data_IF_725167841076
#
_entry.id   IF_725167841076
#
_cell.length_a   1.000
_cell.length_b   1.000
_cell.length_c   1.000
_cell.angle_alpha   90.00
_cell.angle_beta   90.00
_cell.angle_gamma   90.00
#
_symmetry.space_group_name_H-M   'P 1'
#
loop_
_entity.id
_entity.type
_entity.pdbx_description
1 polymer ?
#
# COMPACT_ATOMS: atom_id res chain seq x y z
N UNK A 1 -4.45 -6.10 -17.92
CA UNK A 1 -2.91 -6.38 -17.20
C UNK A 1 -2.38 -5.61 -16.31
N UNK A 2 -2.46 -4.35 -15.87
CA UNK A 2 -2.56 -3.58 -14.32
C UNK A 2 -3.57 -3.67 -13.41
N UNK A 3 -4.79 -4.11 -13.22
CA UNK A 3 -5.76 -4.16 -12.30
C UNK A 3 -5.11 -4.79 -11.19
N UNK A 4 -4.07 -5.89 -11.21
CA UNK A 4 -4.24 -6.80 -9.77
C UNK A 4 -3.05 -5.79 -9.21
N UNK A 5 -2.38 -4.88 -9.91
CA UNK A 5 -1.01 -4.08 -8.75
C UNK A 5 -2.15 -3.16 -8.35
N UNK A 6 -3.17 -2.69 -8.90
CA UNK A 6 -4.46 -1.93 -7.94
C UNK A 6 -4.89 -2.77 -6.72
N UNK A 7 -5.27 -4.24 -6.84
CA UNK A 7 -5.74 -5.04 -5.84
C UNK A 7 -4.68 -5.43 -4.90
N UNK A 8 -4.05 -5.43 -5.16
CA UNK A 8 -2.27 -5.74 -4.26
C UNK A 8 -2.52 -4.87 -2.69
N UNK A 9 -2.42 -3.67 -2.80
CA UNK A 9 -2.59 -2.83 -1.65
C UNK A 9 -3.97 -3.00 -0.84
N UNK A 10 -5.01 -3.27 -1.33
CA UNK A 10 -6.23 -3.67 -1.02
C UNK A 10 -6.40 -4.73 -0.29
N UNK A 11 -5.66 -5.59 -0.91
CA UNK A 11 -4.98 -7.01 -0.56
C UNK A 11 -4.65 -6.75 0.92
N UNK A 12 -3.36 -5.98 0.78
CA UNK A 12 -2.36 -5.87 1.88
C UNK A 12 -3.43 -4.87 3.52
N UNK A 13 -4.63 -4.36 2.55
CA UNK A 13 -5.00 -3.51 3.51
C UNK A 13 -6.12 -4.38 4.54
N UNK A 14 -6.83 -5.36 3.50
CA UNK A 14 -7.51 -6.12 4.09
C UNK A 14 -7.19 -7.10 5.30
N UNK A 15 -5.71 -7.71 5.11
CA UNK A 15 -4.99 -8.74 5.68
C UNK A 15 -4.07 -7.61 6.94
N UNK A 16 -3.76 -6.78 6.79
CA UNK A 16 -3.82 -5.94 8.34
C UNK A 16 -4.52 -5.70 8.92
N UNK A 17 -6.26 -5.24 8.47
CA UNK A 17 -7.33 -5.02 9.10
C UNK A 17 -7.63 -6.59 10.00
N UNK A 18 -7.68 -7.91 9.18
CA UNK A 18 -7.42 -8.79 10.24
C UNK A 18 -6.60 -9.03 11.14
N UNK A 19 -5.66 -9.48 10.36
CA UNK A 19 -4.40 -8.69 11.65
C UNK A 19 -4.60 -8.44 13.11
N UNK A 20 -5.34 -7.29 12.86
CA UNK A 20 -5.61 -6.33 14.18
C UNK A 20 -6.83 -6.89 14.37
N UNK A 21 -7.79 -7.35 13.81
CA UNK A 21 -8.73 -7.58 14.93
C UNK A 21 -8.79 -8.69 15.39
N UNK A 22 -7.90 -10.02 14.90
CA UNK A 22 -8.04 -11.13 15.25
C UNK A 22 -6.59 -10.92 16.61
N UNK A 23 -5.88 -9.97 16.76
CA UNK A 23 -4.78 -9.91 17.99
C UNK A 23 -5.71 -8.22 19.00
N UNK A 24 -6.88 -8.39 18.55
CA UNK A 24 -7.86 -7.47 19.79
C UNK A 24 -6.67 -6.31 19.74
N UNK A 25 -6.05 -5.42 18.69
CA UNK A 25 -5.17 -4.46 18.64
C UNK A 25 -5.72 -3.44 18.43
N UNK A 26 -5.80 -2.25 19.58
CA UNK A 26 -6.09 -0.87 18.77
C UNK A 26 -5.69 -0.67 17.69
N UNK A 27 -6.91 0.27 17.10
CA UNK A 27 -6.91 0.41 15.77
C UNK A 27 -5.40 1.53 15.61
N UNK A 28 -5.72 2.58 16.50
CA UNK A 28 -4.87 4.00 16.81
C UNK A 28 -3.01 3.06 16.39
N UNK A 29 -3.20 1.50 16.82
CA UNK A 29 -1.65 0.92 16.95
C UNK A 29 -1.24 0.70 15.13
N UNK A 30 -2.57 0.19 14.37
CA UNK A 30 -2.48 -0.08 13.85
C UNK A 30 -2.48 0.47 12.16
N UNK A 31 -2.92 2.00 12.47
CA UNK A 31 -2.32 3.23 11.47
C UNK A 31 -1.28 3.39 10.97
N UNK A 32 -0.26 3.00 11.86
CA UNK A 32 1.08 2.45 11.35
C UNK A 32 1.43 1.62 10.39
N UNK A 33 0.58 0.47 10.37
CA UNK A 33 0.89 -0.60 9.62
C UNK A 33 0.25 -0.01 8.25
N UNK A 34 -1.16 0.70 8.00
CA UNK A 34 -1.83 1.15 7.34
C UNK A 34 -0.58 2.71 6.48
N UNK A 35 -0.25 3.48 7.45
CA UNK A 35 0.06 3.84 7.01
C UNK A 35 1.85 3.80 5.75
N UNK A 36 2.38 2.46 5.81
CA UNK A 36 3.31 1.53 5.39
C UNK A 36 2.82 1.22 4.59
N UNK A 37 1.79 0.18 3.92
CA UNK A 37 1.33 -0.04 2.83
C UNK A 37 0.89 1.06 2.00
N UNK A 38 0.06 2.15 1.83
CA UNK A 38 0.13 3.48 1.81
C UNK A 38 1.45 4.46 1.29
N UNK A 39 2.64 4.25 1.57
CA UNK A 39 3.53 4.95 1.73
C UNK A 39 4.41 3.91 0.93
N UNK A 40 4.27 2.85 0.96
CA UNK A 40 5.30 2.02 -0.12
C UNK A 40 4.52 1.76 -1.41
N UNK A 41 3.01 2.04 -1.60
CA UNK A 41 2.38 2.39 -2.79
C UNK A 41 2.90 3.83 -3.82
N UNK A 42 2.71 4.84 -2.90
CA UNK A 42 2.96 5.67 -2.93
C UNK A 42 3.97 6.19 -3.79
N UNK A 43 5.43 5.72 -3.26
CA UNK A 43 6.82 5.38 -2.99
C UNK A 43 6.76 5.06 -4.91
N UNK A 44 6.33 3.63 -4.69
CA UNK A 44 6.28 2.68 -5.93
C UNK A 44 5.68 3.35 -7.46
N UNK A 45 4.76 4.47 -6.84
CA UNK A 45 3.79 5.08 -8.36
C UNK A 45 4.48 6.40 -8.29
N UNK A 46 5.11 7.23 -7.72
CA UNK A 46 6.19 8.21 -7.78
C UNK A 46 7.70 7.65 -8.93
N UNK A 47 8.24 6.18 -8.21
CA UNK A 47 9.42 5.90 -9.12
C UNK A 47 9.24 5.80 -10.48
N UNK A 48 7.81 5.13 -10.99
CA UNK A 48 7.43 4.72 -11.73
C UNK A 48 6.70 5.55 -12.73
N UNK A 49 6.00 6.76 -11.87
CA UNK A 49 5.84 8.04 -12.69
C UNK A 49 6.91 9.14 -12.97
N UNK A 50 8.00 9.38 -12.41
CA UNK A 50 9.48 9.43 -12.62
C UNK A 50 10.51 8.98 -13.83
N UNK A 51 10.15 7.57 -13.63
CA UNK A 51 11.23 7.02 -14.73
C UNK A 51 10.05 7.03 -16.56
N UNK A 52 8.81 7.25 -16.38
CA UNK A 52 8.40 7.46 -17.35
C UNK A 52 8.51 8.99 -17.82
N UNK A 53 8.72 9.92 -16.64
CA UNK A 53 9.33 11.31 -17.56
C UNK A 53 10.42 11.26 -17.53
N UNK A 54 11.59 10.10 -17.24
CA UNK A 54 12.81 10.33 -17.73
C UNK A 54 12.95 9.52 -19.16
N UNK A 55 12.31 8.93 -19.25
CA UNK A 55 12.57 7.90 -20.44
C UNK A 55 11.79 8.79 -21.68
N UNK A 56 10.58 9.33 -21.69
CA UNK A 56 9.94 9.95 -22.65
C UNK A 56 10.72 11.63 -22.33
N UNK A 57 11.64 11.61 -21.85
CA UNK A 57 13.25 12.72 -22.53
C UNK A 57 13.34 12.29 -23.01
#
# INVERSE_FOLDING_TARGET
>A
MVRLLFLLPILMCLGWYLFLRHYQIPLKQGVKGFSYIIAFNAVLGLILWGLLILTNR
#
